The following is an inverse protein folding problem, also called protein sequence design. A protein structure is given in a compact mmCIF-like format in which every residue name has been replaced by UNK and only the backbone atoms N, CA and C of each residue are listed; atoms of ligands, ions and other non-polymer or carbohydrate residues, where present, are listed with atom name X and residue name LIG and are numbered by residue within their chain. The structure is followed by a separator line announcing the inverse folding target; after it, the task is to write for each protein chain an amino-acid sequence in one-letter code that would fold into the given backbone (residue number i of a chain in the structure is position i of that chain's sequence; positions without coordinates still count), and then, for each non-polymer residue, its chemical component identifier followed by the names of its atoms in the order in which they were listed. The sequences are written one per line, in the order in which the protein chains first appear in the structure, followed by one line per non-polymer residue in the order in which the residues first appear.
data_IF_280886279704
#
_entry.id   IF_280886279704
#
_cell.length_a   1.000
_cell.length_b   1.000
_cell.length_c   1.000
_cell.angle_alpha   90.00
_cell.angle_beta   90.00
_cell.angle_gamma   90.00
#
_symmetry.space_group_name_H-M   'P 1'
#
loop_
_entity.id
_entity.type
_entity.pdbx_description
1 polymer ?
#
# COMPACT_ATOMS: atom_id res chain seq x y z
N UNK A 1 18.21 -34.16 -13.99
CA UNK A 1 18.94 -32.92 -14.80
C UNK A 1 17.97 -32.04 -15.19
N UNK A 2 17.28 -31.42 -15.15
CA UNK A 2 16.52 -30.49 -15.55
C UNK A 2 16.98 -29.23 -16.64
N UNK A 3 16.92 -29.67 -17.95
CA UNK A 3 17.48 -28.75 -19.00
C UNK A 3 16.40 -27.48 -19.13
N UNK A 4 17.13 -26.28 -18.84
CA UNK A 4 16.58 -24.87 -18.66
C UNK A 4 16.29 -24.52 -19.98
N UNK A 5 15.21 -24.24 -20.14
CA UNK A 5 14.46 -23.49 -20.91
C UNK A 5 15.43 -22.23 -21.45
N UNK A 6 16.53 -22.42 -22.64
CA UNK A 6 16.75 -21.06 -23.46
C UNK A 6 15.91 -19.69 -23.91
N UNK A 7 15.81 -18.90 -23.34
CA UNK A 7 15.22 -17.79 -24.30
C UNK A 7 15.54 -17.71 -25.51
N UNK A 8 14.92 -18.25 -26.34
CA UNK A 8 14.77 -17.81 -27.86
C UNK A 8 15.19 -16.61 -27.71
N UNK A 9 16.41 -15.94 -27.87
CA UNK A 9 17.04 -15.13 -28.75
C UNK A 9 16.19 -14.48 -30.28
N UNK A 10 15.62 -13.67 -30.46
CA UNK A 10 14.20 -13.23 -31.59
C UNK A 10 15.90 -12.79 -32.55
N UNK A 11 15.76 -13.18 -33.65
CA UNK A 11 16.64 -12.56 -34.53
C UNK A 11 16.69 -11.06 -35.02
N UNK A 12 17.33 -9.91 -35.06
CA UNK A 12 17.01 -8.34 -35.24
C UNK A 12 16.71 -8.52 -36.01
N UNK A 13 16.30 -7.33 -36.42
CA UNK A 13 15.90 -6.95 -37.79
C UNK A 13 17.50 -6.52 -38.49
N UNK A 14 17.35 -6.58 -39.77
CA UNK A 14 18.91 -6.24 -40.56
C UNK A 14 19.27 -4.93 -40.16
N UNK A 15 18.77 -4.44 -39.63
CA UNK A 15 19.82 -3.11 -39.11
C UNK A 15 19.77 -3.00 -37.24
N UNK A 16 20.29 -4.17 -36.87
CA UNK A 16 19.98 -4.34 -35.55
C UNK A 16 19.20 -4.19 -34.68
N UNK A 17 17.79 -3.53 -34.69
CA UNK A 17 17.01 -3.11 -34.17
C UNK A 17 16.06 -4.29 -33.47
N UNK A 18 15.37 -4.35 -32.35
CA UNK A 18 14.83 -5.07 -31.70
C UNK A 18 13.44 -4.86 -32.44
N UNK A 19 12.27 -6.24 -33.63
CA UNK A 19 11.40 -6.15 -34.02
C UNK A 19 10.13 -5.50 -33.17
N UNK A 20 10.41 -5.32 -32.01
CA UNK A 20 9.15 -4.69 -30.81
C UNK A 20 9.89 -3.78 -30.45
N UNK A 21 10.67 -3.02 -30.52
CA UNK A 21 11.16 -1.41 -30.30
C UNK A 21 10.62 -0.60 -31.16
N UNK A 22 9.36 0.45 -30.77
CA UNK A 22 8.59 1.08 -31.36
C UNK A 22 7.92 0.41 -32.60
N UNK A 23 7.18 -0.88 -32.37
CA UNK A 23 6.23 -1.37 -33.18
C UNK A 23 5.41 -1.34 -34.08
N UNK A 24 5.99 -0.58 -35.27
CA UNK A 24 4.59 -0.97 -36.24
C UNK A 24 3.92 -1.92 -36.71
N UNK A 25 3.85 -3.23 -36.15
CA UNK A 25 3.76 -4.63 -36.33
C UNK A 25 3.56 -5.26 -35.08
N UNK A 26 2.83 -6.50 -35.41
CA UNK A 26 1.75 -6.76 -34.46
C UNK A 26 3.01 -7.28 -33.43
N UNK A 27 4.02 -8.58 -33.89
CA UNK A 27 5.03 -8.95 -33.39
C UNK A 27 4.73 -10.23 -32.54
N UNK A 28 3.44 -10.96 -32.77
CA UNK A 28 2.93 -11.64 -32.22
C UNK A 28 3.42 -13.24 -33.01
N UNK A 29 3.75 -13.86 -32.33
CA UNK A 29 4.38 -15.37 -32.82
C UNK A 29 3.00 -16.41 -33.30
N UNK A 30 3.14 -16.59 -34.53
CA UNK A 30 2.17 -17.13 -35.74
C UNK A 30 2.32 -18.82 -34.97
N UNK A 31 0.85 -18.81 -34.53
CA UNK A 31 0.84 -20.58 -34.41
C UNK A 31 0.99 -21.90 -35.34
N UNK A 32 2.11 -23.01 -34.67
CA UNK A 32 2.38 -23.54 -35.84
C UNK A 32 3.67 -23.53 -36.40
N UNK A 33 4.45 -22.60 -36.37
CA UNK A 33 5.51 -21.38 -36.95
C UNK A 33 6.43 -21.04 -36.26
N UNK A 34 7.54 -21.62 -35.24
CA UNK A 34 8.14 -21.17 -34.21
C UNK A 34 9.00 -20.35 -35.09
N UNK A 35 9.58 -19.48 -34.79
CA UNK A 35 10.33 -17.91 -34.87
C UNK A 35 9.68 -16.94 -36.12
N UNK A 36 8.76 -17.28 -36.68
CA UNK A 36 7.62 -16.66 -37.44
C UNK A 36 6.31 -15.53 -37.10
N UNK A 37 7.13 -14.46 -37.42
CA UNK A 37 6.12 -13.15 -36.38
C UNK A 37 4.87 -12.44 -37.20
N UNK A 38 3.52 -12.34 -36.75
CA UNK A 38 2.87 -11.39 -37.39
C UNK A 38 3.36 -9.89 -37.76
N UNK A 39 3.12 -9.94 -38.92
CA UNK A 39 3.41 -8.57 -39.78
C UNK A 39 2.30 -7.85 -39.77
N UNK A 40 1.27 -8.22 -39.54
CA UNK A 40 -0.10 -7.25 -39.19
C UNK A 40 0.21 -5.75 -38.82
N UNK A 41 -0.20 -4.58 -38.97
CA UNK A 41 0.22 -3.08 -38.35
C UNK A 41 -0.27 -3.63 -36.71
N UNK A 42 0.58 -2.68 -35.93
CA UNK A 42 0.60 -2.71 -34.52
C UNK A 42 -1.03 -2.15 -34.31
N UNK A 43 -1.76 -2.60 -33.13
CA UNK A 43 -3.40 -2.17 -32.93
C UNK A 43 -4.44 -2.63 -34.32
N UNK A 44 -3.71 -3.32 -35.79
CA UNK A 44 -4.81 -3.42 -36.77
C UNK A 44 -6.05 -3.73 -36.10
N UNK A 45 -7.15 -2.93 -36.57
CA UNK A 45 -8.47 -3.36 -36.19
C UNK A 45 -8.66 -3.52 -34.94
N UNK A 46 -8.13 -2.69 -34.17
CA UNK A 46 -8.27 -2.70 -32.60
C UNK A 46 -8.55 -1.00 -32.43
N UNK A 47 -9.08 -0.40 -31.25
CA UNK A 47 -9.41 0.73 -30.94
C UNK A 47 -7.65 1.55 -30.07
N UNK A 48 -6.26 0.59 -30.17
CA UNK A 48 -5.43 1.20 -29.94
C UNK A 48 -4.68 1.09 -31.47
N UNK A 49 -4.41 1.97 -32.09
CA UNK A 49 -4.31 1.57 -33.76
C UNK A 49 -2.60 2.45 -33.40
N UNK A 50 -1.59 1.20 -34.14
CA UNK A 50 -0.18 1.55 -33.79
C UNK A 50 0.46 0.74 -32.70
N UNK A 51 -0.37 0.39 -31.46
CA UNK A 51 0.37 -0.70 -30.61
C UNK A 51 -0.07 -1.58 -30.36
N UNK A 52 0.42 -2.28 -29.18
CA UNK A 52 0.33 -4.03 -29.31
C UNK A 52 0.20 -4.83 -30.38
N UNK A 53 -0.88 -5.95 -29.69
CA UNK A 53 -1.33 -7.08 -30.53
C UNK A 53 -2.53 -6.37 -31.53
N UNK A 54 -2.63 -6.96 -32.96
CA UNK A 54 -3.71 -6.70 -33.39
C UNK A 54 -4.92 -7.88 -33.47
N UNK A 55 -5.80 -7.48 -33.90
CA UNK A 55 -7.08 -8.20 -33.15
C UNK A 55 -7.13 -9.68 -33.63
N UNK A 56 -6.53 -10.43 -34.49
CA UNK A 56 -6.07 -11.65 -34.64
C UNK A 56 -5.18 -12.55 -33.56
N UNK A 57 -4.70 -11.30 -32.81
CA UNK A 57 -3.34 -12.27 -31.57
C UNK A 57 -4.09 -11.60 -30.74
N UNK A 58 -5.54 -11.10 -30.38
CA UNK A 58 -5.52 -11.04 -28.84
C UNK A 58 -5.72 -9.68 -28.56
N UNK A 59 -5.61 -8.72 -29.67
CA UNK A 59 -5.63 -6.97 -29.63
C UNK A 59 -7.00 -6.35 -29.45
N UNK A 60 -8.47 -7.23 -29.47
CA UNK A 60 -9.72 -7.01 -29.38
C UNK A 60 -10.42 -7.23 -28.31
N UNK A 61 -9.06 -8.35 -27.34
CA UNK A 61 -9.36 -8.69 -25.77
C UNK A 61 -8.99 -7.77 -25.28
N UNK A 62 -10.12 -7.34 -23.98
CA UNK A 62 -9.42 -6.04 -23.52
C UNK A 62 -8.04 -6.26 -22.86
N UNK A 63 -7.00 -5.69 -23.14
CA UNK A 63 -5.66 -6.25 -22.60
C UNK A 63 -5.79 -5.72 -21.00
N UNK A 64 -5.45 -7.31 -19.93
CA UNK A 64 -5.77 -6.50 -18.57
C UNK A 64 -4.56 -6.42 -18.46
N UNK A 65 -3.84 -5.39 -19.02
CA UNK A 65 -2.97 -4.88 -19.56
C UNK A 65 -2.54 -3.43 -19.48
N UNK A 66 -3.46 -2.56 -19.42
CA UNK A 66 -3.35 -1.32 -18.41
C UNK A 66 -2.40 -2.03 -17.48
N UNK A 67 -1.44 -1.19 -17.17
CA UNK A 67 -0.75 -0.59 -16.04
C UNK A 67 -1.06 -1.77 -14.54
N UNK A 68 -0.11 -2.05 -13.75
CA UNK A 68 -0.13 -2.78 -12.79
C UNK A 68 -1.65 -2.92 -11.83
N UNK A 69 -2.37 -1.96 -11.79
CA UNK A 69 -3.53 -1.55 -11.22
C UNK A 69 -4.85 -0.93 -12.16
N UNK A 70 -5.10 -1.68 -13.47
CA UNK A 70 -6.20 -1.38 -14.51
C UNK A 70 -7.21 -1.83 -14.10
N UNK A 71 -7.28 -2.74 -13.53
CA UNK A 71 -8.88 -3.59 -13.59
C UNK A 71 -8.85 -2.82 -11.98
N UNK A 72 -8.71 -2.16 -10.92
CA UNK A 72 -8.79 -1.35 -9.80
C UNK A 72 -8.89 0.06 -10.24
N UNK A 73 -7.81 0.75 -11.00
CA UNK A 73 -8.47 2.22 -11.46
C UNK A 73 -8.91 2.20 -12.24
N UNK A 74 -10.14 1.01 -13.04
CA UNK A 74 -10.86 1.43 -13.77
C UNK A 74 -12.46 1.90 -12.87
N UNK A 75 -12.26 1.22 -11.81
CA UNK A 75 -13.62 1.33 -10.78
C UNK A 75 -14.15 2.80 -11.05
N UNK A 76 -15.05 3.51 -10.80
CA UNK A 76 -15.61 4.61 -10.81
C UNK A 76 -14.83 5.12 -8.84
N UNK A 77 -15.33 4.56 -8.37
CA UNK A 77 -15.01 4.87 -6.88
C UNK A 77 -13.68 5.18 -6.45
N UNK A 78 -12.41 4.24 -7.60
CA UNK A 78 -11.61 4.13 -6.94
C UNK A 78 -10.71 5.54 -7.65
N UNK A 79 -11.57 5.84 -9.09
CA UNK A 79 -10.87 6.97 -9.94
C UNK A 79 -11.24 8.29 -8.62
N UNK A 80 -12.23 8.47 -8.46
CA UNK A 80 -12.70 9.56 -7.41
C UNK A 80 -11.48 9.47 -6.18
N UNK A 81 -11.41 8.39 -5.62
CA UNK A 81 -10.43 8.79 -4.65
C UNK A 81 -8.91 9.30 -4.91
N UNK A 82 -8.65 8.43 -6.13
CA UNK A 82 -7.32 9.01 -6.76
C UNK A 82 -7.25 10.54 -7.30
N UNK A 83 -8.46 10.97 -7.41
CA UNK A 83 -8.57 12.39 -8.10
C UNK A 83 -8.69 13.33 -6.30
N UNK A 84 -9.25 12.85 -5.10
CA UNK A 84 -9.70 13.42 -4.28
C UNK A 84 -7.51 13.67 -3.22
N UNK A 85 -7.01 12.02 -3.45
CA UNK A 85 -5.34 12.47 -3.02
C UNK A 85 -4.42 13.05 -3.54
N UNK A 86 -4.88 13.50 -5.06
CA UNK A 86 -3.88 13.71 -6.17
C UNK A 86 -3.38 15.11 -5.72
N UNK A 87 -4.72 15.99 -5.04
CA UNK A 87 -4.20 17.74 -4.34
C UNK A 87 -3.49 17.26 -2.82
N UNK A 88 -3.67 16.21 -2.53
CA UNK A 88 -2.96 15.92 -1.39
C UNK A 88 -1.32 17.23 -1.50
N UNK A 89 -0.59 17.91 -0.66
CA UNK A 89 0.57 19.04 -0.47
C UNK A 89 1.67 17.66 -0.19
N UNK A 90 0.96 16.89 0.80
CA UNK A 90 2.09 15.51 1.32
C UNK A 90 1.25 14.35 1.32
N UNK A 91 1.11 13.81 -0.15
CA UNK A 91 0.89 12.12 -0.24
C UNK A 91 1.46 11.14 0.38
N UNK A 92 2.52 11.27 1.40
CA UNK A 92 3.71 10.65 1.66
C UNK A 92 3.58 10.79 2.91
N UNK A 93 2.35 11.45 3.62
CA UNK A 93 2.02 11.61 5.07
C UNK A 93 1.12 10.91 5.42
N UNK A 94 1.49 9.46 6.04
CA UNK A 94 0.72 8.81 6.58
C UNK A 94 0.21 8.82 7.85
N UNK A 95 0.41 10.06 8.65
CA UNK A 95 -0.35 10.19 10.03
C UNK A 95 -1.50 10.31 10.56
N UNK A 96 -2.24 10.74 9.68
CA UNK A 96 -3.49 10.96 9.70
C UNK A 96 -4.63 9.79 9.66
N UNK A 97 -3.70 9.00 8.33
CA UNK A 97 -4.37 7.09 8.48
C UNK A 97 -4.14 6.41 9.66
N UNK A 98 -2.85 6.65 10.04
CA UNK A 98 -2.47 6.08 11.47
C UNK A 98 -3.83 6.28 12.93
N UNK A 99 -3.85 7.61 12.82
CA UNK A 99 -4.45 8.04 13.65
C UNK A 99 -5.97 7.52 13.55
N UNK A 100 -6.38 7.73 12.61
CA UNK A 100 -7.59 7.19 11.70
C UNK A 100 -7.28 5.78 12.47
N UNK A 101 -6.23 5.03 11.74
CA UNK A 101 -6.63 3.30 12.22
C UNK A 101 -6.67 3.25 13.88
N UNK A 102 -5.67 4.14 14.33
CA UNK A 102 -5.47 3.89 16.40
C UNK A 102 -6.95 4.16 16.59
N UNK A 103 -7.96 5.47 15.92
CA UNK A 103 -9.34 5.50 16.83
C UNK A 103 -10.48 4.24 16.29
N UNK A 104 -10.08 3.90 15.26
CA UNK A 104 -11.21 2.51 14.68
C UNK A 104 -10.43 1.73 15.71
N UNK A 105 -9.22 1.38 15.89
CA UNK A 105 -8.98 -0.15 16.92
C UNK A 105 -9.96 0.26 18.23
N UNK A 106 -9.63 1.79 18.56
CA UNK A 106 -9.93 2.26 20.25
C UNK A 106 -11.62 1.81 20.28
N UNK A 107 -11.63 2.10 19.15
CA UNK A 107 -13.77 2.09 19.27
C UNK A 107 -13.84 0.77 18.94
N UNK A 108 -13.35 0.14 18.57
CA UNK A 108 -13.91 -1.68 18.19
C UNK A 108 -13.46 -2.12 19.20
N UNK A 109 -12.25 -2.18 20.34
CA UNK A 109 -11.73 -2.16 21.82
C UNK A 109 -12.78 -1.87 22.52
N UNK A 110 -13.22 -0.95 22.53
CA UNK A 110 -14.82 -0.55 23.53
C UNK A 110 -16.39 -0.84 23.44
N UNK A 111 -16.32 -1.26 21.81
CA UNK A 111 -17.59 -1.54 21.67
C UNK A 111 -17.17 -3.18 21.21
N UNK A 112 -16.30 -3.93 21.54
CA UNK A 112 -16.33 -5.25 21.66
C UNK A 112 -17.23 -6.31 22.66
N UNK A 113 -17.40 -5.48 23.61
CA UNK A 113 -18.45 -6.19 24.85
C UNK A 113 -19.96 -6.58 23.83
N UNK A 114 -20.13 -5.15 23.30
CA UNK A 114 -21.62 -4.90 22.70
C UNK A 114 -22.15 -5.58 21.40
N UNK A 115 -20.75 -5.48 20.63
CA UNK A 115 -20.67 -6.02 19.49
C UNK A 115 -20.93 -7.90 19.85
N UNK A 116 -19.92 -8.26 20.58
CA UNK A 116 -19.90 -9.31 20.90
C UNK A 116 -21.11 -10.46 21.56
N UNK A 117 -21.45 -9.40 22.49
CA UNK A 117 -22.91 -9.29 23.18
C UNK A 117 -24.06 -10.10 22.00
N UNK A 118 -24.43 -8.97 21.37
CA UNK A 118 -24.72 -8.68 20.13
C UNK A 118 -24.95 -10.37 19.21
N UNK A 119 -23.84 -10.52 18.70
CA UNK A 119 -23.28 -12.02 17.65
C UNK A 119 -23.53 -13.35 19.26
N UNK A 120 -23.22 -13.11 20.32
CA UNK A 120 -23.48 -14.37 21.10
C UNK A 120 -25.29 -14.64 20.84
N UNK A 121 -25.82 -13.42 21.31
CA UNK A 121 -27.78 -13.58 21.02
C UNK A 121 -28.27 -13.77 19.95
N UNK A 122 -27.46 -13.46 18.89
CA UNK A 122 -27.93 -13.82 17.56
C UNK A 122 -27.56 -15.42 17.10
N UNK A 123 -26.60 -15.51 17.60
CA UNK A 123 -26.26 -16.80 17.12
C UNK A 123 -26.86 -18.20 18.02
N UNK A 124 -27.06 -17.72 19.56
CA UNK A 124 -28.47 -18.40 20.10
C UNK A 124 -29.47 -18.36 19.49
N UNK A 125 -30.10 -17.44 18.41
CA UNK A 125 -31.33 -17.45 18.18
C UNK A 125 -31.79 -18.63 17.46
N UNK A 126 -30.24 -19.26 16.89
CA UNK A 126 -30.40 -20.51 16.08
C UNK A 126 -30.10 -21.66 16.60
N UNK A 127 -30.36 -22.11 17.81
CA UNK A 127 -30.07 -23.26 19.29
C UNK A 127 -31.72 -23.39 19.15
N UNK A 128 -31.68 -24.59 19.26
CA UNK A 128 -32.96 -25.51 19.03
C UNK A 128 -33.66 -25.55 20.85
N UNK A 129 -32.37 -25.46 21.88
CA UNK A 129 -32.99 -25.77 23.18
C UNK A 129 -33.70 -24.35 23.32
N UNK A 130 -32.71 -22.76 22.89
CA UNK A 130 -33.60 -21.69 23.39
C UNK A 130 -34.80 -21.27 22.25
N UNK A 131 -35.16 -22.04 21.33
CA UNK A 131 -35.85 -21.67 20.23
C UNK A 131 -37.15 -22.00 20.37
N UNK A 132 -36.96 -23.96 21.52
CA UNK A 132 -37.87 -23.86 21.92
C UNK A 132 -38.38 -23.50 23.32
N UNK A 133 -37.62 -23.06 23.85
CA UNK A 133 -38.41 -22.41 25.50
C UNK A 133 -38.57 -21.11 25.55
N UNK A 134 -37.97 -20.11 24.21
CA UNK A 134 -38.64 -19.14 23.53
C UNK A 134 -40.03 -19.13 22.73
N UNK A 135 -40.36 -19.99 22.07
CA UNK A 135 -41.74 -20.94 21.70
C UNK A 135 -42.51 -20.80 22.15
N UNK A 136 -42.04 -21.72 24.08
CA UNK A 136 -43.03 -21.82 24.80
C UNK A 136 -42.95 -20.95 25.38
N UNK A 137 -42.34 -19.94 25.96
CA UNK A 137 -42.73 -18.65 26.47
C UNK A 137 -43.70 -17.57 25.42
N UNK A 138 -43.67 -18.17 23.99
CA UNK A 138 -44.16 -17.04 23.95
C UNK A 138 -45.68 -17.39 23.55
N UNK A 139 -46.21 -19.02 23.78
CA UNK A 139 -47.06 -19.59 24.28
C UNK A 139 -48.01 -18.99 25.30
N UNK A 140 -47.23 -19.03 26.31
CA UNK A 140 -47.30 -18.83 27.96
C UNK A 140 -47.49 -17.30 28.03
N UNK A 141 -47.01 -16.47 27.52
CA UNK A 141 -47.35 -15.15 27.55
C UNK A 141 -48.53 -14.56 26.52
N UNK A 142 -48.93 -15.23 25.92
CA UNK A 142 -50.20 -14.78 25.09
C UNK A 142 -51.02 -15.57 25.44
N UNK A 143 -51.63 -16.52 26.59
CA UNK A 143 -52.13 -16.96 27.58
C UNK A 143 -52.59 -16.12 28.32
N UNK A 144 -51.23 -15.56 29.33
CA UNK A 144 -51.54 -14.39 30.02
C UNK A 144 -51.99 -13.52 29.28
N UNK A 145 -51.79 -12.95 28.26
CA UNK A 145 -52.27 -11.53 27.97
C UNK A 145 -54.10 -11.64 27.50
N UNK A 146 -54.24 -12.75 27.06
CA UNK A 146 -55.37 -13.34 26.80
C UNK A 146 -56.22 -13.42 28.33
N UNK A 147 -56.05 -13.96 28.88
CA UNK A 147 -56.48 -13.93 30.42
C UNK A 147 -56.28 -12.74 31.41
N UNK A 148 -55.96 -10.90 30.62
CA UNK A 148 -55.72 -9.91 30.86
C UNK A 148 -55.10 -9.55 31.82
N UNK A 149 -53.79 -10.28 31.66
CA UNK A 149 -52.78 -9.86 32.61
C UNK A 149 -51.78 -8.91 31.64
N UNK A 150 -50.92 -8.35 32.11
CA UNK A 150 -50.10 -7.58 31.71
C UNK A 150 -48.79 -7.77 30.93
N UNK A 151 -47.75 -7.90 29.72
CA UNK A 151 -46.85 -8.50 29.34
C UNK A 151 -45.56 -8.25 30.72
N UNK A 152 -45.77 -7.16 31.72
CA UNK A 152 -44.51 -6.84 32.76
C UNK A 152 -44.77 -6.79 33.94
N UNK A 153 -46.26 -7.84 34.48
CA UNK A 153 -46.29 -7.70 35.94
C UNK A 153 -46.24 -8.78 36.50
N UNK A 154 -46.57 -8.87 37.63
CA UNK A 154 -45.73 -10.23 38.59
C UNK A 154 -46.29 -11.28 38.42
N UNK A 155 -47.43 -11.55 37.41
CA UNK A 155 -47.58 -12.99 36.97
C UNK A 155 -47.17 -13.29 35.62
N UNK A 156 -46.52 -12.46 34.91
CA UNK A 156 -45.65 -12.51 33.49
C UNK A 156 -44.76 -13.95 33.16
N UNK A 157 -44.78 -14.94 32.73
CA UNK A 157 -43.74 -15.77 32.36
C UNK A 157 -42.24 -15.09 32.28
N UNK A 158 -41.61 -15.34 32.70
CA UNK A 158 -39.91 -14.66 32.69
C UNK A 158 -39.37 -14.86 31.17
N UNK A 159 -39.25 -13.76 30.35
CA UNK A 159 -38.62 -14.39 29.54
C UNK A 159 -37.07 -15.16 29.43
N UNK A 160 -36.79 -16.36 28.77
CA UNK A 160 -35.87 -17.61 29.05
C UNK A 160 -34.53 -16.70 28.09
N UNK A 161 -33.40 -16.65 29.60
CA UNK A 161 -32.33 -15.44 29.48
C UNK A 161 -31.15 -16.53 28.34
N UNK A 162 -31.48 -15.98 27.31
CA UNK A 162 -30.25 -15.82 25.90
C UNK A 162 -29.09 -16.61 26.65
N UNK A 163 -28.53 -15.83 27.82
CA UNK A 163 -26.82 -16.01 28.08
C UNK A 163 -26.81 -17.55 28.71
N UNK A 164 -27.87 -18.03 29.37
CA UNK A 164 -28.10 -18.84 30.17
C UNK A 164 -27.86 -20.05 29.54
N UNK A 165 -28.46 -20.49 28.16
CA UNK A 165 -27.50 -21.58 27.11
C UNK A 165 -26.40 -21.12 26.37
N UNK A 166 -25.16 -20.18 26.84
CA UNK A 166 -24.19 -20.44 26.42
C UNK A 166 -23.06 -21.43 27.03
N UNK A 167 -22.66 -22.52 26.43
CA UNK A 167 -21.89 -23.54 26.67
C UNK A 167 -20.27 -22.82 27.31
N UNK A 168 -20.12 -23.39 28.59
CA UNK A 168 -19.13 -22.50 29.71
C UNK A 168 -17.97 -22.47 29.00
N UNK A 169 -17.71 -23.35 27.36
CA UNK A 169 -16.71 -23.26 26.71
C UNK A 169 -16.03 -22.26 25.91
N UNK A 170 -15.34 -21.17 25.85
CA UNK A 170 -15.16 -20.21 25.15
C UNK A 170 -15.23 -20.67 23.61
N UNK A 171 -16.29 -19.92 23.13
CA UNK A 171 -15.99 -19.76 21.33
C UNK A 171 -15.17 -18.87 20.78
N UNK A 172 -14.47 -19.54 20.19
CA UNK A 172 -12.61 -18.52 19.40
C UNK A 172 -13.28 -18.01 18.84
N UNK A 173 -13.06 -16.50 19.09
CA UNK A 173 -13.28 -15.11 18.86
C UNK A 173 -12.76 -14.38 17.66
N UNK A 174 -13.18 -13.65 17.31
CA UNK A 174 -12.27 -12.71 16.14
C UNK A 174 -10.90 -12.40 16.70
N UNK A 175 -10.23 -13.12 15.83
CA UNK A 175 -8.95 -12.85 16.24
C UNK A 175 -7.56 -11.86 16.51
N UNK A 176 -7.99 -10.95 18.14
CA UNK A 176 -6.71 -9.71 17.86
C UNK A 176 -5.63 -10.12 16.69
N UNK A 177 -5.34 -10.71 16.89
CA UNK A 177 -3.78 -11.30 15.73
C UNK A 177 -4.30 -10.87 14.28
N UNK A 178 -5.47 -10.97 13.40
CA UNK A 178 -5.56 -9.79 12.70
C UNK A 178 -5.41 -8.40 12.59
N UNK A 179 -6.27 -7.97 13.31
CA UNK A 179 -5.75 -6.09 13.83
C UNK A 179 -4.45 -6.15 13.94
N UNK A 180 -3.85 -6.86 14.80
CA UNK A 180 -2.04 -6.79 15.37
C UNK A 180 -1.38 -6.83 14.28
N UNK A 181 -1.70 -7.95 13.25
CA UNK A 181 -0.98 -7.76 12.04
C UNK A 181 -0.72 -6.91 11.03
N UNK A 182 -2.10 -6.13 11.05
CA UNK A 182 -2.50 -4.90 10.31
C UNK A 182 -1.59 -3.62 10.80
N UNK A 183 -1.33 -3.57 12.02
CA UNK A 183 -0.95 -2.42 12.66
C UNK A 183 0.44 -2.84 12.34
N UNK A 184 0.91 -3.95 12.51
CA UNK A 184 2.17 -4.06 12.35
C UNK A 184 2.85 -3.75 10.86
N UNK A 185 2.20 -3.76 9.55
CA UNK A 185 2.19 -4.14 8.45
C UNK A 185 2.52 -2.32 8.50
N UNK A 186 1.48 -1.60 9.15
CA UNK A 186 0.83 -0.38 8.48
C UNK A 186 2.52 0.22 9.24
N UNK A 187 2.74 -0.16 10.30
CA UNK A 187 4.21 0.51 11.41
C UNK A 187 5.39 0.47 10.25
N UNK A 188 5.58 -0.82 9.79
CA UNK A 188 6.74 -1.37 8.85
C UNK A 188 6.49 -0.33 7.36
N UNK A 189 5.56 0.03 6.86
CA UNK A 189 5.19 1.11 6.13
C UNK A 189 5.83 2.57 6.20
N UNK A 190 5.74 2.88 7.38
CA UNK A 190 5.60 3.79 7.85
C UNK A 190 6.85 4.57 8.01
N UNK A 191 8.05 3.44 8.57
CA UNK A 191 8.96 3.11 8.95
C UNK A 191 9.70 3.56 7.64
N UNK A 192 9.76 2.22 6.58
CA UNK A 192 10.17 2.78 5.03
C UNK A 192 10.36 4.10 4.63
N UNK A 193 8.76 4.40 4.56
CA UNK A 193 8.43 6.19 4.05
C UNK A 193 9.32 7.02 5.04
N UNK A 194 9.83 6.36 6.11
CA UNK A 194 10.30 7.72 7.21
C UNK A 194 12.24 7.04 6.47
N UNK A 195 12.46 6.19 6.77
CA UNK A 195 13.81 5.64 6.16
C UNK A 195 13.69 6.02 4.35
N UNK A 196 12.71 6.08 3.84
CA UNK A 196 13.09 7.05 2.25
C UNK A 196 13.53 8.33 2.38
N UNK A 197 12.33 9.03 3.12
CA UNK A 197 12.78 10.36 3.47
C UNK A 197 14.51 10.97 4.21
N UNK A 198 14.67 10.29 5.14
CA UNK A 198 16.56 9.65 5.67
C UNK A 198 17.20 9.88 4.19
N UNK A 199 16.97 8.68 3.56
CA UNK A 199 17.92 8.42 2.63
C UNK A 199 17.87 9.86 1.22
N UNK A 200 17.03 10.71 1.49
CA UNK A 200 17.36 11.56 0.67
C UNK A 200 18.43 12.66 1.42
N UNK A 201 18.83 12.15 2.87
CA UNK A 201 20.33 12.85 3.10
C UNK A 201 21.20 12.18 2.62
N UNK A 202 22.04 12.66 2.08
CA UNK A 202 23.74 12.35 1.65
C UNK A 202 24.19 11.40 3.30
N UNK A 203 24.84 10.20 2.58
CA UNK A 203 25.14 9.28 3.82
C UNK A 203 26.94 10.18 3.91
N UNK A 204 26.98 9.99 4.96
CA UNK A 204 28.48 10.81 5.68
C UNK A 204 29.52 10.48 4.57
N UNK A 205 29.14 9.58 3.81
CA UNK A 205 30.70 9.24 3.01
C UNK A 205 30.33 9.55 2.05
N UNK A 206 29.13 10.16 1.47
CA UNK A 206 28.95 10.75 -0.20
C UNK A 206 29.12 12.47 -0.12
N UNK A 207 28.82 12.80 1.75
CA UNK A 207 29.29 14.49 1.70
C UNK A 207 31.53 14.02 2.11
N UNK A 208 31.86 13.24 2.60
CA UNK A 208 33.07 12.93 2.35
C UNK A 208 33.50 13.02 1.07
N UNK A 209 33.27 12.31 -0.24
CA UNK A 209 33.85 12.53 -1.14
C UNK A 209 33.29 13.21 -2.06
N UNK A 210 32.46 14.22 -1.74
CA UNK A 210 32.28 15.75 -2.45
C UNK A 210 33.24 16.66 -1.53
N UNK A 211 33.56 16.66 -0.26
CA UNK A 211 34.32 17.79 -0.02
C UNK A 211 35.63 17.66 -0.21
N UNK A 212 36.21 16.07 -0.49
CA UNK A 212 37.81 15.44 -1.13
C UNK A 212 37.55 16.34 -3.21
N UNK A 213 36.64 16.12 -3.35
CA UNK A 213 36.41 16.55 -4.91
C UNK A 213 36.33 17.87 -4.71
N UNK A 214 35.87 18.71 -4.18
CA UNK A 214 35.64 20.24 -3.99
C UNK A 214 37.11 20.79 -3.62
N UNK A 215 37.95 20.13 -2.58
CA UNK A 215 39.09 20.36 -2.08
C UNK A 215 40.21 19.68 -3.25
N UNK A 216 40.38 19.11 -4.43
CA UNK A 216 41.30 18.90 -5.15
C UNK A 216 40.81 19.86 -6.48
N UNK A 217 39.43 20.29 -6.63
CA UNK A 217 39.51 21.38 -7.80
C UNK A 217 39.45 22.48 -7.16
N UNK A 218 39.40 23.18 -6.23
CA UNK A 218 39.75 24.26 -5.67
C UNK A 218 41.82 24.50 -5.70
N UNK A 219 42.23 23.52 -5.54
CA UNK A 219 43.52 23.11 -5.58
C UNK A 219 44.12 23.61 -6.72
N UNK A 220 43.38 22.49 -7.79
CA UNK A 220 43.55 23.29 -8.94
C UNK A 220 43.73 24.49 -9.47
N UNK A 221 42.45 25.01 -9.49
CA UNK A 221 42.29 26.06 -10.05
C UNK A 221 43.30 27.11 -9.41
N UNK A 222 43.61 26.84 -8.20
CA UNK A 222 44.29 27.90 -7.18
C UNK A 222 46.09 27.63 -7.88
N UNK A 223 45.98 27.00 -8.32
CA UNK A 223 47.49 26.31 -8.61
C UNK A 223 47.31 27.02 -10.12
N UNK A 224 46.34 27.00 -11.21
CA UNK A 224 46.12 27.28 -12.61
C UNK A 224 46.05 29.11 -12.40
N UNK A 225 45.18 29.68 -11.63
CA UNK A 225 45.29 31.47 -11.62
C UNK A 225 46.14 32.12 -10.85
N UNK A 226 46.85 31.29 -9.54
CA UNK A 226 47.76 32.03 -8.83
C UNK A 226 49.51 31.69 -8.33
N UNK A 227 50.01 32.56 -9.18
CA UNK A 227 51.16 32.14 -10.04
C UNK A 227 52.19 32.56 -8.65
N UNK A 228 52.10 33.40 -7.94
CA UNK A 228 52.66 33.37 -6.23
C UNK A 228 52.57 32.32 -5.47
N UNK A 229 53.33 31.43 -5.15
CA UNK A 229 53.39 30.31 -4.13
C UNK A 229 52.79 30.99 -2.93
N UNK A 230 53.13 32.14 -2.52
CA UNK A 230 52.69 32.32 -1.04
C UNK A 230 51.16 33.09 -1.13
N UNK A 231 50.70 33.89 -2.06
CA UNK A 231 49.59 33.80 -2.06
C UNK A 231 48.53 32.30 -1.88
N UNK A 232 49.12 31.97 -2.84
CA UNK A 232 47.97 30.58 -3.07
C UNK A 232 48.32 29.86 -1.75
N UNK A 233 49.20 29.60 -0.88
CA UNK A 233 49.58 29.25 0.23
C UNK A 233 48.35 29.63 0.91
N UNK A 234 48.33 31.03 1.67
CA UNK A 234 47.80 32.37 2.18
C UNK A 234 46.26 31.29 2.32
N UNK A 235 45.58 32.04 0.69
CA UNK A 235 44.67 30.98 0.27
C UNK A 235 44.04 30.05 1.10
N UNK A 236 44.55 28.75 0.59
CA UNK A 236 44.09 27.58 0.84
C UNK A 236 44.30 26.54 2.72
N UNK A 237 45.23 27.73 2.97
CA UNK A 237 45.01 28.04 4.71
C UNK A 237 44.10 28.51 5.07
N UNK A 238 43.51 29.49 4.46
CA UNK A 238 42.26 30.64 4.49
C UNK A 238 41.18 29.42 4.60
N UNK A 239 40.89 29.07 3.57
CA UNK A 239 39.37 28.23 3.34
C UNK A 239 39.79 26.87 4.15
N UNK A 240 40.95 26.00 4.66
CA UNK A 240 40.65 25.58 5.57
C UNK A 240 40.20 25.35 6.79
N UNK A 241 40.96 26.79 6.77
CA UNK A 241 40.42 27.19 8.21
C UNK A 241 38.82 27.38 8.39
N UNK A 242 38.16 27.96 6.85
CA UNK A 242 37.10 28.32 7.57
C UNK A 242 35.95 26.81 7.00
N UNK A 243 36.43 26.31 6.23
CA UNK A 243 35.88 24.69 6.07
C UNK A 243 35.60 24.10 7.36
N UNK A 244 36.80 23.69 8.41
CA UNK A 244 37.34 23.31 9.57
C UNK A 244 35.71 24.31 10.84
N UNK A 245 35.48 25.31 10.60
CA UNK A 245 34.81 25.87 11.18
C UNK A 245 32.92 25.71 10.59
N UNK A 246 32.80 25.17 9.82
CA UNK A 246 31.40 24.64 9.21
C UNK A 246 31.00 23.65 10.21
N UNK A 247 29.93 23.75 10.88
CA UNK A 247 28.78 22.91 11.57
C UNK A 247 27.93 22.03 10.76
N UNK A 248 27.91 21.23 10.53
CA UNK A 248 27.10 20.06 9.71
C UNK A 248 25.76 20.21 10.10
N UNK A 249 25.44 20.00 11.64
CA UNK A 249 24.29 20.43 12.31
C UNK A 249 23.36 21.53 12.25
N UNK A 250 24.46 22.89 11.91
CA UNK A 250 23.45 23.91 11.47
C UNK A 250 22.81 23.86 10.22
N UNK A 251 23.54 23.21 9.22
CA UNK A 251 22.85 23.11 7.96
C UNK A 251 21.83 22.30 7.56
N UNK A 252 21.58 21.29 8.68
CA UNK A 252 20.81 19.67 8.50
C UNK A 252 19.28 20.83 9.53
N UNK A 253 19.45 22.10 9.52
CA UNK A 253 18.40 22.97 9.88
C UNK A 253 17.82 22.01 11.76
N UNK A 254 17.16 22.92 12.25
CA UNK A 254 16.48 22.19 13.39
C UNK A 254 15.17 20.79 13.19
N UNK A 255 15.67 20.36 13.26
CA UNK A 255 14.50 18.64 13.62
C UNK A 255 13.45 19.35 13.83
N UNK A 256 12.49 19.62 12.56
CA UNK A 256 11.45 19.73 13.60
C UNK A 256 10.59 19.29 14.30
N UNK A 257 10.47 19.58 15.74
CA UNK A 257 9.72 18.61 16.99
C UNK A 257 8.76 18.44 16.49
N UNK A 258 8.11 17.20 17.60
CA UNK A 258 6.84 17.24 16.95
C UNK A 258 6.18 18.42 17.54
N UNK A 259 4.98 19.12 16.71
CA UNK A 259 4.38 20.21 17.45
C UNK A 259 3.29 19.96 18.48
N UNK A 260 3.91 19.95 19.21
CA UNK A 260 2.30 19.76 20.49
C UNK A 260 1.23 20.49 20.56
#
# INVERSE_FOLDING_TARGET
MRVGRGRTVVKPLPDGRDPTEGATVCGAQLPGRPGVFCRQRAGARTDHVGEGRCWLHGGLTPTRSGGRYSGITSRPRIAELLAKFEGDPNPLDLAPEAILLRAMVLDFIERYDEMHAGLMRWQMSFDKAFASDYSKWLRDIRRHIEGGGLPDDEGAPTIPDPLSYVPKRPVTIIDITGVSSLVAQIGALVDRINKMKEDKTFSMATIGALYETMAADLVTVAQEHIDDDSRREALLDAVERRWRGIQLSRLTGPRAGPQS
#
